data_IF_055924851326
#
_entry.id   IF_055924851326
#
_cell.length_a   1.000
_cell.length_b   1.000
_cell.length_c   1.000
_cell.angle_alpha   90.00
_cell.angle_beta   90.00
_cell.angle_gamma   90.00
#
_symmetry.space_group_name_H-M   'P 1'
#
loop_
_entity.id
_entity.type
_entity.pdbx_description
1 polymer ?
#
# COMPACT_ATOMS: atom_id res chain seq x y z
N UNK A 1 28.04 -30.14 -8.34
CA UNK A 1 28.95 -29.17 -7.31
C UNK A 1 28.32 -29.40 -6.34
N UNK A 2 28.51 -30.35 -4.89
CA UNK A 2 28.03 -30.06 -3.54
C UNK A 2 29.17 -29.38 -2.96
N UNK A 3 29.01 -28.08 -2.75
CA UNK A 3 29.09 -26.95 -1.79
C UNK A 3 30.04 -27.58 -0.82
N UNK A 4 31.06 -28.02 -0.48
CA UNK A 4 31.68 -28.58 1.12
C UNK A 4 30.64 -28.21 2.45
N UNK A 5 30.00 -28.45 3.16
CA UNK A 5 29.25 -28.14 4.22
C UNK A 5 29.69 -27.03 4.84
N UNK A 6 31.04 -26.97 4.90
CA UNK A 6 31.76 -25.61 5.31
C UNK A 6 31.23 -24.12 4.26
N UNK A 7 31.34 -24.47 3.62
CA UNK A 7 31.31 -23.23 2.39
C UNK A 7 29.76 -22.68 2.68
N UNK A 8 29.41 -23.79 2.81
CA UNK A 8 27.70 -23.75 3.17
C UNK A 8 27.19 -22.82 3.88
N UNK A 9 27.50 -23.53 5.45
CA UNK A 9 27.24 -22.75 6.41
C UNK A 9 28.05 -21.21 6.75
N UNK A 10 29.36 -21.20 6.15
CA UNK A 10 29.83 -19.93 6.20
C UNK A 10 28.99 -19.06 5.62
N UNK A 11 28.13 -19.56 4.14
CA UNK A 11 27.48 -18.31 3.35
C UNK A 11 26.18 -18.54 3.61
N UNK A 12 25.35 -19.53 4.61
CA UNK A 12 24.13 -19.18 5.55
C UNK A 12 24.44 -18.10 6.43
N UNK A 13 25.41 -17.98 7.24
CA UNK A 13 25.93 -17.34 8.51
C UNK A 13 25.99 -16.12 8.11
N UNK A 14 26.67 -15.65 6.83
CA UNK A 14 26.70 -14.45 6.19
C UNK A 14 25.01 -13.63 5.53
N UNK A 15 24.16 -14.39 5.19
CA UNK A 15 22.90 -14.28 4.78
C UNK A 15 21.92 -13.81 6.17
N UNK A 16 22.65 -14.55 7.31
CA UNK A 16 21.89 -14.84 8.40
C UNK A 16 22.19 -13.15 8.99
N UNK A 17 23.39 -13.00 8.64
CA UNK A 17 24.01 -11.62 9.52
C UNK A 17 23.43 -10.36 8.98
N UNK A 18 22.91 -10.41 7.79
CA UNK A 18 22.88 -9.23 7.04
C UNK A 18 20.91 -8.92 6.64
N UNK A 19 20.78 -10.21 6.79
CA UNK A 19 19.33 -10.39 7.22
C UNK A 19 18.71 -9.66 8.56
N UNK A 20 19.81 -10.05 9.37
CA UNK A 20 19.75 -9.32 11.38
C UNK A 20 19.94 -7.84 10.83
N UNK A 21 21.14 -7.59 10.23
CA UNK A 21 21.05 -6.01 9.92
C UNK A 21 20.24 -4.98 9.34
N UNK A 22 19.42 -5.78 8.00
CA UNK A 22 18.31 -5.60 7.60
C UNK A 22 16.92 -5.56 8.07
N UNK A 23 17.14 -6.11 9.35
CA UNK A 23 15.58 -6.55 9.83
C UNK A 23 15.66 -5.25 10.90
N UNK A 24 16.82 -4.57 11.77
CA UNK A 24 17.27 -3.78 12.78
C UNK A 24 16.89 -2.35 11.37
N UNK A 25 17.33 -2.25 10.86
CA UNK A 25 16.68 -0.91 9.94
C UNK A 25 15.72 -0.48 9.21
N UNK A 26 14.75 -1.71 9.22
CA UNK A 26 13.77 -1.93 8.97
C UNK A 26 12.79 -1.76 10.21
N UNK A 27 13.03 -1.54 11.29
CA UNK A 27 12.53 -1.81 12.41
C UNK A 27 12.81 -0.13 12.62
N UNK A 28 13.76 0.66 12.35
CA UNK A 28 14.19 1.86 12.52
C UNK A 28 13.54 2.71 11.73
N UNK A 29 13.12 1.99 10.40
CA UNK A 29 12.55 3.10 9.37
C UNK A 29 11.43 2.92 9.94
N UNK A 30 10.35 1.67 10.35
CA UNK A 30 8.85 1.74 10.78
C UNK A 30 9.01 2.79 11.80
N UNK A 31 9.43 2.75 12.49
CA UNK A 31 9.59 4.06 13.74
C UNK A 31 9.40 5.38 13.05
N UNK A 32 10.34 5.52 12.33
CA UNK A 32 10.38 6.65 11.50
C UNK A 32 8.61 7.23 10.67
N UNK A 33 7.93 6.07 10.15
CA UNK A 33 7.04 5.91 9.28
C UNK A 33 5.94 6.56 10.25
N UNK A 34 5.80 6.27 11.48
CA UNK A 34 5.00 6.67 12.05
C UNK A 34 4.68 8.34 12.87
N UNK A 35 6.11 8.81 13.26
CA UNK A 35 6.05 11.02 12.50
C UNK A 35 5.79 11.11 11.38
N UNK A 36 6.24 10.30 9.94
CA UNK A 36 6.28 10.61 8.69
C UNK A 36 4.52 10.63 8.97
N UNK A 37 3.74 9.80 8.82
CA UNK A 37 2.73 9.72 8.18
C UNK A 37 1.47 10.58 8.56
N UNK A 38 1.64 11.15 10.10
CA UNK A 38 0.78 11.99 10.33
C UNK A 38 1.00 13.56 9.73
N UNK A 39 2.73 13.78 9.89
CA UNK A 39 3.01 15.23 8.97
C UNK A 39 2.72 15.37 7.78
N UNK A 40 2.76 14.06 7.10
CA UNK A 40 2.73 13.92 5.80
C UNK A 40 1.21 14.34 5.40
N UNK A 41 0.22 13.66 6.52
CA UNK A 41 -1.12 13.89 5.82
C UNK A 41 -2.05 15.38 6.39
N UNK A 42 -0.74 15.82 6.89
CA UNK A 42 -1.56 17.24 7.51
C UNK A 42 -0.71 18.33 6.23
N UNK A 43 0.52 17.88 5.84
CA UNK A 43 1.01 18.76 4.64
C UNK A 43 -0.14 18.74 3.76
N UNK A 44 -0.55 17.18 3.38
CA UNK A 44 -1.90 17.17 2.05
C UNK A 44 -2.89 17.80 2.72
N UNK A 45 -3.69 18.02 3.91
CA UNK A 45 -4.72 18.54 4.24
C UNK A 45 -4.43 20.30 4.22
N UNK A 46 -3.22 20.65 4.66
CA UNK A 46 -2.99 22.01 4.45
C UNK A 46 -2.87 22.60 2.81
N UNK A 47 -3.29 21.60 1.70
CA UNK A 47 -3.12 22.02 0.50
C UNK A 47 -2.12 21.78 -0.09
N UNK A 48 -0.88 21.24 0.68
CA UNK A 48 0.23 20.65 0.01
C UNK A 48 0.38 19.71 -1.54
N UNK A 49 1.01 19.63 -2.52
CA UNK A 49 0.76 19.19 -3.76
C UNK A 49 1.84 17.42 -3.07
N UNK A 50 0.23 16.52 -3.68
CA UNK A 50 0.54 15.02 -2.97
C UNK A 50 2.02 14.52 -3.21
N UNK A 51 2.05 14.85 -4.87
CA UNK A 51 3.20 14.31 -5.34
C UNK A 51 4.46 14.53 -4.54
N UNK A 52 4.53 16.04 -4.26
CA UNK A 52 5.53 16.58 -3.69
C UNK A 52 5.76 15.89 -2.11
N UNK A 53 4.61 15.87 -1.56
CA UNK A 53 4.55 14.92 -0.15
C UNK A 53 5.11 13.93 0.25
N UNK A 54 4.81 12.99 -0.87
CA UNK A 54 4.82 11.58 -1.39
C UNK A 54 6.43 11.29 -1.36
N UNK A 55 7.03 12.13 -2.28
CA UNK A 55 8.65 12.07 -2.42
C UNK A 55 9.36 12.59 -1.47
N UNK A 56 9.15 13.69 -0.59
CA UNK A 56 9.78 14.39 0.87
C UNK A 56 9.22 12.99 1.68
N UNK A 57 8.27 12.15 1.83
CA UNK A 57 7.60 11.26 2.55
C UNK A 57 8.70 9.80 2.56
N UNK A 58 9.40 9.80 1.26
CA UNK A 58 10.38 8.96 0.46
C UNK A 58 9.13 7.23 0.48
N UNK A 59 8.13 7.44 0.37
CA UNK A 59 7.03 5.74 1.09
C UNK A 59 6.74 5.73 -0.70
N UNK A 60 6.57 4.42 -0.85
CA UNK A 60 6.38 4.27 -2.04
C UNK A 60 4.47 4.82 -2.13
N UNK A 61 3.72 4.43 -3.86
CA UNK A 61 2.89 4.43 -3.92
C UNK A 61 1.86 4.15 -2.88
N UNK A 62 1.98 2.67 -3.40
CA UNK A 62 0.84 2.13 -2.37
C UNK A 62 0.67 2.36 -0.52
N UNK A 63 2.22 2.52 -0.05
CA UNK A 63 1.87 2.99 1.13
C UNK A 63 1.22 4.23 1.50
N UNK A 64 1.62 4.94 0.32
CA UNK A 64 1.24 6.47 0.07
C UNK A 64 -0.58 6.39 0.01
N UNK A 65 -0.82 5.79 -0.66
CA UNK A 65 -2.30 5.18 -0.89
C UNK A 65 -3.20 4.93 0.15
N UNK A 66 -2.15 4.46 0.55
CA UNK A 66 -3.11 3.84 2.23
C UNK A 66 -3.42 4.27 3.73
N UNK A 67 -2.08 5.54 3.69
CA UNK A 67 -2.19 6.62 4.14
C UNK A 67 -3.18 7.48 4.25
N UNK A 68 -3.59 7.86 2.65
CA UNK A 68 -4.71 8.92 2.22
C UNK A 68 -6.05 8.27 2.51
N UNK A 69 -6.33 7.06 2.03
CA UNK A 69 -7.46 6.81 2.39
C UNK A 69 -7.56 6.41 4.09
N UNK A 70 -7.04 5.85 5.09
CA UNK A 70 -7.11 6.10 5.90
C UNK A 70 -7.14 7.14 6.43
N UNK A 71 -6.84 8.57 5.92
CA UNK A 71 -7.12 9.66 6.48
C UNK A 71 -8.56 10.01 5.72
N UNK A 72 -9.31 9.69 4.96
CA UNK A 72 -10.61 9.77 4.51
C UNK A 72 -10.10 10.82 3.39
N UNK A 73 -8.76 10.85 2.78
CA UNK A 73 -8.38 11.89 1.51
C UNK A 73 -8.68 11.30 0.29
N UNK A 74 -9.32 11.57 -0.77
CA UNK A 74 -10.52 11.13 -1.55
C UNK A 74 -9.30 11.49 -2.62
N UNK A 75 -8.54 10.36 -3.21
CA UNK A 75 -7.30 10.85 -4.13
C UNK A 75 -8.03 10.72 -5.55
N UNK A 76 -8.96 10.54 -5.88
CA UNK A 76 -9.94 10.12 -6.82
C UNK A 76 -11.40 9.93 -6.71
N UNK A 77 -12.29 10.66 -6.86
CA UNK A 77 -13.82 9.61 -6.94
C UNK A 77 -13.38 8.19 -7.61
N UNK A 78 -13.45 7.42 -7.10
CA UNK A 78 -13.67 5.99 -7.61
C UNK A 78 -14.28 6.00 -8.20
N UNK A 79 -14.18 5.85 -9.63
CA UNK A 79 -16.00 5.59 -10.67
C UNK A 79 -16.22 4.25 -9.98
N UNK A 80 -17.30 4.59 -9.74
CA UNK A 80 -18.66 3.41 -9.06
C UNK A 80 -18.04 2.21 -9.94
N UNK A 81 -17.48 0.81 -9.67
CA UNK A 81 -17.95 0.01 -10.63
C UNK A 81 -19.24 -0.43 -11.11
N UNK A 82 -19.54 0.10 -12.39
CA UNK A 82 -21.31 0.18 -12.90
C UNK A 82 -21.45 -1.35 -12.57
N UNK A 83 -21.74 -2.32 -11.67
CA UNK A 83 -23.04 -3.42 -11.60
C UNK A 83 -23.75 -3.30 -13.00
N UNK A 84 -23.04 -4.21 -13.90
CA UNK A 84 -23.70 -5.06 -14.95
C UNK A 84 -25.48 -5.26 -14.76
N UNK A 85 -26.30 -3.90 -14.81
CA UNK A 85 -28.13 -3.81 -14.45
C UNK A 85 -28.32 -4.39 -16.29
N UNK A 86 -27.98 -5.86 -15.97
CA UNK A 86 -29.22 -6.63 -16.77
C UNK A 86 -30.41 -6.06 -17.12
N UNK A 87 -30.99 -4.75 -18.28
CA UNK A 87 -31.58 -4.34 -18.12
C UNK A 87 -32.76 -5.57 -19.10
N UNK A 88 -33.31 -6.42 -17.95
CA UNK A 88 -34.62 -7.40 -18.23
C UNK A 88 -35.53 -6.41 -18.77
N UNK A 89 -36.06 -6.39 -20.43
CA UNK A 89 -36.90 -5.77 -21.03
C UNK A 89 -37.55 -6.98 -21.73
N UNK A 90 -39.09 -7.01 -21.34
CA UNK A 90 -40.17 -7.89 -22.33
C UNK A 90 -40.77 -9.36 -21.39
N UNK A 91 -42.32 -8.71 -21.43
CA UNK A 91 -43.32 -9.89 -21.84
C UNK A 91 -44.57 -9.86 -20.55
N UNK A 92 -44.99 -8.92 -19.79
CA UNK A 92 -46.57 -9.36 -20.84
C UNK A 92 -47.26 -10.20 -20.15
N UNK A 93 -48.84 -10.19 -19.69
CA UNK A 93 -50.02 -11.01 -19.64
C UNK A 93 -50.19 -11.92 -18.40
N UNK A 94 -50.96 -11.41 -17.66
CA UNK A 94 -52.38 -12.05 -17.61
C UNK A 94 -53.00 -11.54 -16.51
N UNK A 95 -54.39 -10.82 -16.68
CA UNK A 95 -55.97 -11.06 -16.50
C UNK A 95 -56.10 -11.28 -14.78
N UNK A 96 -56.62 -9.94 -14.35
CA UNK A 96 -57.67 -9.78 -14.41
C UNK A 96 -59.00 -10.65 -13.38
N UNK A 97 -59.22 -10.23 -12.45
CA UNK A 97 -60.52 -10.70 -11.57
C UNK A 97 -60.96 -11.69 -10.33
#
# INVERSE_FOLDING_TARGET
MDIPEVAQAAALAEVAKLGHDRGELLRQADELLTRIKPAAVKAVQAGAGRNRVRELAGVSTTLWYEWLDEAGIQVRPRAAKKTATKKATTSRKRETS
#
